data_IF_930111485097
#
_entry.id   IF_930111485097
#
_cell.length_a   1.000
_cell.length_b   1.000
_cell.length_c   1.000
_cell.angle_alpha   90.00
_cell.angle_beta   90.00
_cell.angle_gamma   90.00
#
_symmetry.space_group_name_H-M   'P 1'
#
loop_
_entity.id
_entity.type
_entity.pdbx_description
1 polymer ?
#
# COMPACT_ATOMS: atom_id res chain seq x y z
N UNK A 1 -2.00 51.10 4.55
CA UNK A 1 -1.04 50.86 5.05
C UNK A 1 -0.70 49.92 6.59
N UNK A 2 -1.63 49.15 7.38
CA UNK A 2 -2.37 48.89 8.46
C UNK A 2 -2.52 47.30 8.48
N UNK A 3 -2.59 46.73 7.45
CA UNK A 3 -2.58 45.22 7.16
C UNK A 3 -1.81 44.71 6.87
N UNK A 4 -0.77 44.86 6.83
CA UNK A 4 0.83 44.24 6.13
C UNK A 4 1.57 44.44 7.60
N UNK A 5 1.33 44.77 8.51
CA UNK A 5 2.32 44.36 10.07
C UNK A 5 1.40 43.34 10.82
N UNK A 6 0.03 42.78 10.63
CA UNK A 6 -0.07 41.38 11.38
C UNK A 6 -0.29 40.65 10.39
N UNK A 7 0.48 40.03 8.90
CA UNK A 7 0.47 39.42 8.50
C UNK A 7 1.86 38.57 8.75
N UNK A 8 2.88 40.00 8.88
CA UNK A 8 4.15 39.46 9.24
C UNK A 8 4.88 39.02 10.87
N UNK A 9 3.53 39.32 11.91
CA UNK A 9 3.57 39.20 13.21
C UNK A 9 3.33 37.47 13.32
N UNK A 10 2.55 37.36 12.67
CA UNK A 10 2.20 35.58 12.42
C UNK A 10 2.84 34.35 12.23
N UNK A 11 3.32 35.14 10.69
CA UNK A 11 4.64 34.31 10.35
C UNK A 11 5.76 33.79 11.42
N UNK A 12 6.35 35.16 12.18
CA UNK A 12 7.37 34.86 13.31
C UNK A 12 7.34 33.69 14.17
N UNK A 13 5.58 34.26 14.36
CA UNK A 13 4.86 33.01 15.74
C UNK A 13 5.15 31.91 14.92
N UNK A 14 5.00 31.43 14.04
CA UNK A 14 4.67 29.58 13.36
C UNK A 14 6.21 29.45 13.57
N UNK A 15 6.94 30.31 12.94
CA UNK A 15 8.94 29.44 13.07
C UNK A 15 9.08 29.58 14.51
N UNK A 16 8.62 30.07 15.52
CA UNK A 16 9.43 29.61 16.47
C UNK A 16 8.42 28.47 17.50
N UNK A 17 7.57 27.66 16.57
CA UNK A 17 7.41 26.35 17.48
C UNK A 17 7.71 25.45 16.71
N UNK A 18 8.60 24.74 17.87
CA UNK A 18 9.41 23.67 17.43
C UNK A 18 8.94 22.58 16.73
N UNK A 19 8.81 22.53 15.79
CA UNK A 19 8.09 21.20 14.68
C UNK A 19 8.84 19.96 15.37
N UNK A 20 9.32 20.12 16.30
CA UNK A 20 10.17 19.07 17.19
C UNK A 20 8.60 17.97 17.95
N UNK A 21 8.21 16.97 16.37
CA UNK A 21 7.36 15.84 16.66
C UNK A 21 8.35 14.95 16.94
N UNK A 22 8.66 14.95 18.10
CA UNK A 22 9.46 13.88 18.73
C UNK A 22 8.30 12.61 18.44
N UNK A 23 8.38 12.36 17.67
CA UNK A 23 8.06 10.41 17.53
C UNK A 23 8.27 10.38 19.04
N UNK A 24 7.46 10.19 19.55
CA UNK A 24 7.72 9.35 21.52
C UNK A 24 7.91 8.17 21.13
N UNK A 25 9.51 7.95 20.70
CA UNK A 25 10.11 6.55 20.73
C UNK A 25 9.53 5.54 22.01
N UNK A 26 8.37 5.33 22.78
CA UNK A 26 7.96 4.46 23.25
C UNK A 26 8.76 3.18 22.99
N UNK A 27 10.00 3.34 24.39
CA UNK A 27 10.65 2.35 24.83
C UNK A 27 9.76 0.86 25.22
N UNK A 28 8.64 0.60 24.51
CA UNK A 28 8.53 -0.89 24.19
C UNK A 28 9.39 -1.55 23.44
N UNK A 29 10.32 -2.68 23.98
CA UNK A 29 11.35 -3.81 23.21
C UNK A 29 10.57 -4.14 21.63
N UNK A 30 11.12 -3.65 20.55
CA UNK A 30 10.00 -4.17 19.47
C UNK A 30 9.48 -5.70 19.14
N UNK A 31 8.25 -6.30 19.77
CA UNK A 31 7.50 -7.38 20.19
C UNK A 31 8.07 -7.96 18.79
N UNK A 32 8.86 -9.43 18.80
CA UNK A 32 9.18 -9.64 17.77
C UNK A 32 8.40 -9.97 16.13
N UNK A 33 8.38 -8.69 15.50
CA UNK A 33 7.19 -8.86 14.23
C UNK A 33 6.92 -10.42 13.83
N UNK A 34 6.13 -11.28 14.33
CA UNK A 34 5.97 -12.40 13.84
C UNK A 34 5.84 -11.70 12.26
N UNK A 35 6.40 -12.49 11.15
CA UNK A 35 6.53 -12.41 9.74
C UNK A 35 4.97 -12.55 9.52
N UNK A 36 4.06 -12.00 8.96
CA UNK A 36 2.64 -11.74 8.35
C UNK A 36 2.71 -12.87 7.90
N UNK A 37 1.41 -13.97 8.27
CA UNK A 37 1.81 -15.25 7.53
C UNK A 37 1.16 -14.70 6.18
N UNK A 38 1.19 -15.56 5.35
CA UNK A 38 0.87 -15.76 3.80
C UNK A 38 0.19 -17.11 3.75
N UNK A 39 -0.96 -17.05 2.76
CA UNK A 39 -1.56 -17.65 1.71
C UNK A 39 -2.02 -17.94 0.26
N UNK A 40 -2.12 -18.40 -0.62
CA UNK A 40 -2.07 -18.48 -1.74
C UNK A 40 -3.87 -17.89 -2.27
N UNK A 41 -4.20 -17.48 -2.50
CA UNK A 41 -5.04 -16.58 -2.95
C UNK A 41 -5.21 -16.99 -4.81
N UNK A 42 -6.25 -16.98 -5.07
CA UNK A 42 -6.41 -17.09 -6.34
C UNK A 42 -7.69 -16.32 -7.47
N UNK A 43 -7.69 -16.31 -8.10
CA UNK A 43 -8.99 -15.08 -8.27
C UNK A 43 -8.92 -15.02 -10.03
N UNK A 44 -9.92 -14.58 -11.09
CA UNK A 44 -9.97 -14.62 -12.45
C UNK A 44 -10.08 -13.51 -12.82
N UNK A 45 -9.62 -13.13 -13.81
CA UNK A 45 -9.43 -11.77 -14.39
C UNK A 45 -9.90 -11.55 -16.32
N UNK A 46 -10.47 -10.81 -16.15
CA UNK A 46 -10.46 -10.54 -17.40
C UNK A 46 -9.42 -9.62 -18.25
N UNK A 47 -8.56 -10.73 -20.16
CA UNK A 47 -7.92 -9.71 -20.67
C UNK A 47 -6.71 -10.99 -20.77
N UNK A 48 -5.74 -10.20 -20.94
CA UNK A 48 -4.48 -11.03 -21.18
C UNK A 48 -3.25 -10.51 -20.22
N UNK A 49 -2.27 -11.71 -20.00
CA UNK A 49 -1.29 -11.88 -19.01
C UNK A 49 -0.42 -10.48 -19.22
N UNK A 50 -0.57 -10.00 -20.16
CA UNK A 50 0.80 -8.96 -20.70
C UNK A 50 0.34 -7.70 -20.77
N UNK A 51 -1.51 -7.31 -21.23
CA UNK A 51 -1.99 -6.03 -20.83
C UNK A 51 -1.64 -4.75 -19.86
N UNK A 52 -0.81 -5.38 -18.75
CA UNK A 52 -0.27 -4.49 -17.91
C UNK A 52 1.13 -4.28 -17.80
N UNK A 53 2.06 -5.14 -18.91
CA UNK A 53 3.40 -5.48 -18.80
C UNK A 53 3.39 -6.65 -18.34
N UNK A 54 4.20 -6.95 -17.36
CA UNK A 54 5.18 -8.67 -16.52
C UNK A 54 3.31 -9.34 -16.20
N UNK A 55 3.44 -10.86 -16.74
CA UNK A 55 2.71 -11.06 -16.18
C UNK A 55 2.74 -10.90 -14.76
N UNK A 56 3.17 -11.10 -13.46
CA UNK A 56 3.30 -10.92 -12.41
C UNK A 56 2.67 -9.35 -12.12
N UNK A 57 3.37 -8.27 -12.80
CA UNK A 57 2.91 -6.88 -12.45
C UNK A 57 1.52 -6.59 -12.74
N UNK A 58 0.73 -7.27 -14.05
CA UNK A 58 -0.67 -7.59 -14.42
C UNK A 58 -1.33 -8.04 -13.27
N UNK A 59 -0.87 -9.31 -12.09
CA UNK A 59 -1.84 -9.72 -11.67
C UNK A 59 -1.96 -8.73 -10.44
N UNK A 60 -0.47 -8.39 -10.10
CA UNK A 60 -0.33 -7.54 -8.69
C UNK A 60 -1.22 -6.72 -8.79
N UNK A 61 -1.63 -6.13 -9.83
CA UNK A 61 -2.19 -4.60 -10.07
C UNK A 61 -3.72 -5.03 -9.85
N UNK A 62 -4.39 -5.93 -10.41
CA UNK A 62 -5.70 -6.71 -10.08
C UNK A 62 -6.06 -6.88 -9.06
N UNK A 63 -5.12 -7.55 -8.22
CA UNK A 63 -5.17 -7.89 -6.94
C UNK A 63 -5.58 -6.15 -5.81
N UNK A 64 -4.23 -5.59 -6.10
CA UNK A 64 -4.53 -4.61 -5.47
C UNK A 64 -5.69 -3.74 -5.55
N UNK A 65 -6.53 -3.89 -7.36
CA UNK A 65 -7.38 -3.09 -7.17
C UNK A 65 -8.72 -3.74 -6.70
N UNK A 66 -9.01 -5.17 -6.62
CA UNK A 66 -9.82 -5.93 -5.75
C UNK A 66 -10.27 -6.75 -4.30
N UNK A 67 -9.03 -6.11 -3.69
CA UNK A 67 -8.59 -6.91 -2.34
C UNK A 67 -8.21 -5.85 -1.72
N UNK A 68 -7.98 -4.70 -1.94
CA UNK A 68 -7.46 -3.53 -0.89
C UNK A 68 -5.76 -3.91 -0.78
N UNK A 69 -4.84 -2.68 -1.13
CA UNK A 69 -3.40 -2.78 -0.37
C UNK A 69 -3.14 -3.33 0.88
N UNK A 70 -4.03 -3.84 1.53
CA UNK A 70 -3.81 -4.32 3.48
C UNK A 70 -3.91 -5.47 3.13
N UNK A 71 -4.50 -6.25 1.77
CA UNK A 71 -3.48 -7.88 1.93
C UNK A 71 -2.42 -7.82 1.10
N UNK A 72 -1.69 -6.97 0.82
CA UNK A 72 -0.04 -6.96 0.21
C UNK A 72 0.06 -7.91 -0.57
N UNK A 73 -0.18 -8.04 -1.87
CA UNK A 73 -0.48 -9.30 -2.35
C UNK A 73 1.11 -9.60 -2.78
N UNK A 74 1.83 -10.64 -2.99
CA UNK A 74 3.07 -11.06 -3.84
C UNK A 74 3.47 -12.30 -4.33
N UNK A 75 4.72 -12.38 -5.14
CA UNK A 75 4.53 -13.79 -5.68
C UNK A 75 3.60 -14.38 -6.97
N UNK A 76 3.25 -12.87 -7.61
CA UNK A 76 2.15 -13.54 -8.12
C UNK A 76 2.53 -13.65 -9.49
N UNK A 77 1.83 -14.93 -10.01
CA UNK A 77 1.84 -15.60 -11.54
C UNK A 77 0.23 -15.12 -11.90
N UNK A 78 0.48 -15.60 -13.67
CA UNK A 78 -0.92 -15.79 -14.55
C UNK A 78 -0.78 -16.64 -15.33
N UNK A 79 -1.88 -17.51 -15.47
CA UNK A 79 -2.01 -18.34 -16.38
C UNK A 79 -3.16 -17.76 -17.27
N UNK A 80 -3.02 -17.35 -18.75
CA UNK A 80 -3.71 -17.74 -19.67
C UNK A 80 -4.84 -18.98 -19.72
N UNK A 81 -6.05 -18.01 -19.91
CA UNK A 81 -7.49 -18.73 -19.92
C UNK A 81 -7.80 -18.49 -21.85
N UNK A 82 -8.76 -18.98 -21.92
CA UNK A 82 -9.82 -19.14 -23.17
C UNK A 82 -11.02 -18.07 -22.65
N UNK A 83 -11.63 -17.50 -24.00
CA UNK A 83 -12.32 -16.13 -24.08
C UNK A 83 -11.89 -14.77 -23.72
N UNK A 84 -10.52 -14.57 -23.68
CA UNK A 84 -9.91 -13.13 -22.88
C UNK A 84 -9.85 -13.12 -21.49
N UNK A 85 -9.51 -14.17 -21.01
CA UNK A 85 -9.14 -14.52 -19.25
C UNK A 85 -8.14 -14.83 -19.07
N UNK A 86 -7.65 -14.28 -17.70
CA UNK A 86 -6.19 -14.78 -16.95
C UNK A 86 -6.90 -15.22 -15.55
N UNK A 87 -6.23 -16.17 -15.10
CA UNK A 87 -6.07 -17.17 -13.91
C UNK A 87 -4.56 -16.17 -12.92
N UNK A 88 -4.87 -15.72 -12.23
CA UNK A 88 -3.64 -14.38 -11.52
C UNK A 88 -4.03 -15.33 -9.92
N UNK A 89 -2.66 -15.80 -9.49
CA UNK A 89 -2.27 -16.54 -8.16
C UNK A 89 -1.17 -15.66 -7.39
N UNK A 90 -1.92 -14.92 -6.24
CA UNK A 90 -0.80 -14.27 -5.63
C UNK A 90 -0.74 -15.13 -4.16
N UNK A 91 0.38 -14.59 -3.37
CA UNK A 91 0.39 -14.92 -2.10
C UNK A 91 -0.11 -13.78 -1.47
N UNK A 92 -0.89 -13.60 -0.42
CA UNK A 92 -1.54 -12.47 0.29
C UNK A 92 -1.79 -12.87 1.78
N UNK A 93 -1.64 -11.54 2.96
CA UNK A 93 -1.36 -11.68 4.14
C UNK A 93 -2.91 -12.65 4.18
N UNK A 94 -2.52 -13.53 5.33
CA UNK A 94 -3.98 -14.20 5.89
C UNK A 94 -4.21 -13.28 7.37
N UNK A 95 -5.00 -12.57 7.01
CA UNK A 95 -6.26 -11.72 7.98
C UNK A 95 -6.77 -13.11 9.28
N UNK A 96 -5.97 -12.97 10.16
CA UNK A 96 -7.07 -13.42 11.11
C UNK A 96 -8.23 -12.38 12.04
N UNK A 97 -9.67 -12.89 11.48
CA UNK A 97 -11.04 -12.76 11.78
C UNK A 97 -10.83 -12.89 13.19
#
# INVERSE_FOLDING_TARGET
>A
MKVAAIFLASCVLFSLLPIHSSQEESVVPPKPINQPAYHRAKQIFNGSCTDRGSPKTTCFLDFLGSRSASEMPRNCTCTPLPKNKRLCECDVIEQWL
#
